data_IF_564358949000
#
_entry.id   IF_564358949000
#
_cell.length_a   1.000
_cell.length_b   1.000
_cell.length_c   1.000
_cell.angle_alpha   90.00
_cell.angle_beta   90.00
_cell.angle_gamma   90.00
#
_symmetry.space_group_name_H-M   'P 1'
#
loop_
_entity.id
_entity.type
_entity.pdbx_description
1 polymer ?
#
# COMPACT_ATOMS: atom_id res chain seq x y z
N UNK A 1 8.52 27.48 -36.57
CA UNK A 1 8.90 28.75 -35.64
C UNK A 1 9.03 27.59 -34.76
N UNK A 2 8.77 26.93 -34.24
CA UNK A 2 8.05 26.46 -32.41
C UNK A 2 9.23 24.93 -32.44
N UNK A 3 9.80 24.85 -32.98
CA UNK A 3 10.48 23.51 -32.72
C UNK A 3 12.03 23.70 -32.25
N UNK A 4 12.41 24.88 -32.21
CA UNK A 4 13.79 24.74 -31.76
C UNK A 4 14.04 25.45 -29.86
N UNK A 5 12.94 25.89 -29.46
CA UNK A 5 12.96 26.10 -28.08
C UNK A 5 12.86 25.29 -26.87
N UNK A 6 12.15 23.75 -27.37
CA UNK A 6 12.23 22.79 -26.56
C UNK A 6 13.74 22.20 -26.20
N UNK A 7 14.57 22.30 -27.53
CA UNK A 7 15.83 21.47 -27.10
C UNK A 7 16.60 22.95 -25.93
N UNK A 8 16.68 23.86 -26.45
CA UNK A 8 17.22 25.06 -25.39
C UNK A 8 16.51 24.89 -23.56
N UNK A 9 15.53 24.55 -23.67
CA UNK A 9 14.84 24.59 -22.41
C UNK A 9 15.24 23.04 -21.61
N UNK A 10 15.60 21.91 -22.61
CA UNK A 10 16.13 20.74 -21.95
C UNK A 10 17.64 20.67 -21.41
N UNK A 11 18.26 21.71 -22.38
CA UNK A 11 19.99 21.52 -22.19
C UNK A 11 19.98 22.73 -20.95
N UNK A 12 19.01 23.43 -20.77
CA UNK A 12 19.57 24.22 -19.35
C UNK A 12 19.13 23.70 -18.15
N UNK A 13 18.04 22.55 -18.16
CA UNK A 13 17.66 21.69 -16.43
C UNK A 13 19.06 20.73 -16.44
N UNK A 14 19.85 20.39 -17.45
CA UNK A 14 20.41 19.06 -17.89
C UNK A 14 21.77 19.57 -16.76
N UNK A 15 22.31 20.64 -16.37
CA UNK A 15 23.87 20.97 -16.45
C UNK A 15 24.45 21.77 -15.22
N UNK A 16 23.66 22.72 -15.35
CA UNK A 16 24.26 23.82 -14.24
C UNK A 16 23.97 23.77 -12.47
N UNK A 17 22.08 23.67 -12.90
CA UNK A 17 21.83 23.55 -11.59
C UNK A 17 21.07 23.21 -10.46
N UNK A 18 21.41 21.60 -10.67
CA UNK A 18 21.20 20.76 -9.86
C UNK A 18 22.10 20.39 -9.08
N UNK A 19 23.67 20.75 -9.27
CA UNK A 19 24.83 20.28 -8.57
C UNK A 19 24.97 21.76 -7.86
N UNK A 20 24.43 22.86 -8.05
CA UNK A 20 24.60 23.95 -7.78
C UNK A 20 23.53 24.55 -6.32
N UNK A 21 22.13 23.90 -6.98
CA UNK A 21 21.10 23.82 -5.86
C UNK A 21 21.39 22.76 -4.82
N UNK A 22 21.96 21.61 -5.20
CA UNK A 22 22.44 20.44 -4.16
C UNK A 22 23.32 21.05 -3.01
N UNK A 23 24.34 22.00 -3.47
CA UNK A 23 25.27 22.65 -3.08
C UNK A 23 24.91 23.64 -1.66
N UNK A 24 23.98 24.61 -2.31
CA UNK A 24 23.24 25.32 -1.91
C UNK A 24 22.20 25.58 -0.57
N UNK A 25 21.70 24.05 -0.78
CA UNK A 25 20.82 23.92 -0.02
C UNK A 25 21.49 23.71 1.86
N UNK A 26 21.52 25.22 2.31
CA UNK A 26 21.31 25.05 3.61
C UNK A 26 21.79 23.79 4.66
N UNK A 27 22.38 24.05 5.63
CA UNK A 27 22.01 22.96 6.67
C UNK A 27 20.61 22.80 7.32
N UNK A 28 20.15 24.12 7.71
CA UNK A 28 19.28 24.37 8.21
C UNK A 28 17.74 24.03 7.59
N UNK A 29 17.49 23.89 6.06
CA UNK A 29 16.85 23.38 5.73
C UNK A 29 16.60 21.68 5.86
N UNK A 30 17.82 20.71 5.56
CA UNK A 30 17.60 19.47 5.94
C UNK A 30 17.21 19.34 7.42
N UNK A 31 17.62 20.18 8.50
CA UNK A 31 17.13 20.02 9.54
C UNK A 31 15.55 20.15 9.85
N UNK A 32 15.12 21.05 9.09
CA UNK A 32 13.87 21.38 8.80
C UNK A 32 12.76 20.46 8.53
N UNK A 33 13.59 19.64 7.29
CA UNK A 33 12.89 18.45 6.12
C UNK A 33 12.68 17.31 7.49
N UNK A 34 13.73 17.20 8.05
CA UNK A 34 13.82 15.75 9.27
C UNK A 34 12.65 16.13 10.57
N UNK A 35 12.49 17.33 10.81
CA UNK A 35 11.44 17.71 11.78
C UNK A 35 10.50 17.50 11.03
N UNK A 36 9.93 18.11 9.88
CA UNK A 36 8.53 17.51 9.40
C UNK A 36 8.40 16.28 9.14
N UNK A 37 9.37 15.59 8.83
CA UNK A 37 9.55 14.02 8.54
C UNK A 37 8.80 13.07 10.28
N UNK A 38 9.43 13.67 11.02
CA UNK A 38 9.59 13.26 12.21
C UNK A 38 8.11 12.85 12.84
N UNK A 39 8.02 14.75 12.67
CA UNK A 39 6.74 15.03 12.92
C UNK A 39 5.11 14.44 12.24
N UNK A 40 5.43 14.21 10.96
CA UNK A 40 4.34 13.25 9.76
C UNK A 40 4.33 12.03 10.54
N UNK A 41 5.57 10.78 10.64
CA UNK A 41 5.74 9.78 11.59
C UNK A 41 5.39 9.74 12.84
N UNK A 42 5.66 10.63 13.67
CA UNK A 42 4.38 10.39 14.47
C UNK A 42 3.25 10.67 14.69
N UNK A 43 2.72 11.49 14.00
CA UNK A 43 1.32 11.88 13.53
C UNK A 43 0.81 10.69 13.07
N UNK A 44 1.04 9.92 11.94
CA UNK A 44 0.37 9.18 11.48
C UNK A 44 0.99 7.48 11.55
N UNK A 45 1.97 7.11 12.54
CA UNK A 45 2.73 5.88 12.72
C UNK A 45 1.21 5.10 14.22
N UNK A 46 1.15 4.05 13.18
CA UNK A 46 0.09 3.04 14.33
C UNK A 46 0.45 2.73 15.62
N UNK A 47 0.28 3.42 16.84
CA UNK A 47 0.78 2.80 18.22
C UNK A 47 0.62 1.43 18.49
N UNK A 48 1.60 0.93 19.50
CA UNK A 48 1.19 -0.34 19.98
C UNK A 48 -0.33 -0.83 20.10
N UNK A 49 -1.23 0.36 20.90
CA UNK A 49 -2.48 0.05 21.97
C UNK A 49 -3.77 0.19 20.22
N UNK A 50 -3.23 1.16 19.59
CA UNK A 50 -4.10 0.90 18.16
C UNK A 50 -4.08 -0.85 17.55
N UNK A 51 -2.43 -0.93 17.18
CA UNK A 51 -1.91 -1.99 16.91
C UNK A 51 -3.12 -3.45 17.39
N UNK A 52 -3.04 -2.94 18.75
CA UNK A 52 -3.70 -4.44 19.85
C UNK A 52 -5.43 -4.04 19.39
N UNK A 53 -5.65 -3.11 19.45
CA UNK A 53 -7.29 -2.53 19.02
C UNK A 53 -7.56 -3.01 17.81
N UNK A 54 -6.71 -2.99 16.52
CA UNK A 54 -6.58 -4.14 15.34
C UNK A 54 -7.02 -5.72 15.18
N UNK A 55 -5.86 -5.98 16.34
CA UNK A 55 -5.86 -7.47 16.28
C UNK A 55 -7.05 -8.07 17.14
N UNK A 56 -7.62 -7.09 18.42
CA UNK A 56 -8.71 -7.61 18.51
C UNK A 56 -9.93 -7.76 17.91
N UNK A 57 -10.05 -6.67 17.02
CA UNK A 57 -11.41 -6.93 15.86
C UNK A 57 -11.37 -8.03 14.70
N UNK A 58 -9.60 -7.85 14.21
CA UNK A 58 -9.98 -8.73 13.46
C UNK A 58 -10.03 -10.30 14.05
N UNK A 59 -9.64 -10.62 15.14
CA UNK A 59 -10.12 -11.89 15.85
C UNK A 59 -11.58 -11.98 16.38
N UNK A 60 -12.30 -10.82 16.32
CA UNK A 60 -13.53 -10.94 16.25
C UNK A 60 -14.46 -11.17 15.00
N UNK A 61 -13.72 -10.71 13.87
CA UNK A 61 -14.46 -11.12 12.86
C UNK A 61 -13.78 -12.23 12.27
N UNK A 62 -12.45 -12.75 12.52
CA UNK A 62 -12.25 -14.31 12.38
C UNK A 62 -13.43 -15.16 13.05
N UNK A 63 -13.56 -14.82 14.45
CA UNK A 63 -14.65 -15.85 15.30
C UNK A 63 -16.01 -16.10 14.47
N UNK A 64 -16.64 -14.36 14.23
CA UNK A 64 -18.12 -14.46 13.68
C UNK A 64 -17.91 -15.56 11.86
N UNK A 65 -17.05 -15.16 11.76
CA UNK A 65 -16.92 -16.24 9.88
C UNK A 65 -16.46 -17.86 10.41
N UNK A 66 -16.13 -18.03 11.19
CA UNK A 66 -15.56 -19.22 11.88
C UNK A 66 -16.87 -20.31 12.41
N UNK A 67 -18.01 -19.39 13.36
CA UNK A 67 -18.68 -19.95 13.58
C UNK A 67 -19.62 -20.32 12.84
N UNK A 68 -19.83 -19.80 11.56
CA UNK A 68 -20.44 -20.22 10.06
C UNK A 68 -19.98 -21.01 9.37
N UNK A 69 -18.75 -21.01 9.25
CA UNK A 69 -17.90 -21.37 7.87
C UNK A 69 -16.55 -22.05 8.87
N UNK A 70 -17.07 -23.45 9.24
CA UNK A 70 -16.27 -24.69 9.87
C UNK A 70 -14.78 -24.60 9.13
N UNK A 71 -14.94 -24.43 7.45
CA UNK A 71 -13.99 -24.79 7.10
C UNK A 71 -13.20 -23.80 6.22
N UNK A 72 -13.74 -22.33 7.05
CA UNK A 72 -12.75 -20.82 6.54
C UNK A 72 -10.91 -20.87 7.06
N UNK A 73 -10.49 -20.53 6.56
CA UNK A 73 -9.11 -19.94 6.88
C UNK A 73 -8.91 -18.85 6.49
N UNK A 74 -9.16 -17.85 7.89
CA UNK A 74 -8.95 -16.55 7.96
C UNK A 74 -7.57 -15.86 8.24
N UNK A 75 -6.83 -14.66 7.10
CA UNK A 75 -5.85 -14.10 6.93
C UNK A 75 -6.24 -12.52 7.00
N UNK A 76 -5.39 -11.92 8.05
CA UNK A 76 -4.78 -10.45 7.56
C UNK A 76 -4.24 -10.09 6.24
N UNK A 77 -4.01 -9.09 5.34
CA UNK A 77 -3.71 -8.51 4.32
C UNK A 77 -3.34 -7.32 4.18
N UNK A 78 -2.76 -7.17 2.92
CA UNK A 78 -2.31 -5.76 2.87
C UNK A 78 -1.61 -5.14 3.64
N UNK A 79 -1.73 -3.67 4.01
CA UNK A 79 -0.79 -2.41 4.92
C UNK A 79 -0.84 -3.16 5.91
N UNK A 80 -1.46 -3.61 6.88
CA UNK A 80 -0.97 -3.99 8.13
C UNK A 80 0.01 -5.08 8.44
N UNK A 81 0.04 -6.01 7.14
CA UNK A 81 0.64 -7.32 7.07
C UNK A 81 2.28 -6.76 5.93
N UNK A 82 1.96 -5.81 5.59
CA UNK A 82 3.27 -5.11 4.86
C UNK A 82 4.15 -4.39 5.58
N UNK A 83 3.26 -3.67 6.36
CA UNK A 83 4.55 -2.71 7.54
C UNK A 83 3.85 -1.23 6.81
N UNK A 84 3.35 -1.11 6.37
CA UNK A 84 3.28 0.36 5.35
C UNK A 84 1.80 0.92 5.68
N UNK A 85 1.29 0.29 7.56
CA UNK A 85 -0.20 0.68 7.70
C UNK A 85 0.53 2.15 8.63
N UNK A 86 -0.61 3.14 7.87
CA UNK A 86 -0.74 4.81 8.75
C UNK A 86 -1.93 4.57 9.84
N UNK A 87 -2.25 5.56 10.88
CA UNK A 87 -3.62 5.42 11.15
C UNK A 87 -4.34 5.83 9.79
N UNK A 88 -5.98 5.23 10.88
CA UNK A 88 -6.71 4.99 9.94
C UNK A 88 -6.63 4.42 8.54
N UNK A 89 -5.51 2.99 8.66
CA UNK A 89 -5.42 2.21 7.43
C UNK A 89 -6.24 0.91 7.43
N UNK A 90 -7.31 0.53 6.66
CA UNK A 90 -8.09 -0.33 6.10
C UNK A 90 -8.02 -1.59 6.72
N UNK A 91 -8.48 -2.37 7.62
CA UNK A 91 -8.44 -3.74 8.03
C UNK A 91 -9.05 -4.65 6.80
N UNK A 92 -7.66 -5.27 6.10
CA UNK A 92 -7.86 -6.13 4.77
C UNK A 92 -7.89 -7.74 5.37
N UNK A 93 -9.05 -8.65 4.86
CA UNK A 93 -8.92 -10.06 5.28
C UNK A 93 -9.44 -10.63 4.42
N UNK A 94 -8.82 -11.79 4.18
CA UNK A 94 -9.09 -12.63 3.30
C UNK A 94 -9.46 -14.18 3.49
N UNK A 95 -10.58 -14.54 3.58
CA UNK A 95 -11.43 -15.89 3.95
C UNK A 95 -10.79 -16.69 2.41
N UNK A 96 -10.18 -17.50 3.14
CA UNK A 96 -9.78 -19.15 2.56
C UNK A 96 -10.81 -20.33 2.63
N UNK A 97 -11.72 -21.18 1.85
CA UNK A 97 -11.82 -22.36 1.37
C UNK A 97 -11.87 -23.37 0.88
N UNK A 98 -10.44 -23.48 0.89
CA UNK A 98 -9.57 -24.74 0.16
C UNK A 98 -8.53 -24.77 1.11
N UNK A 99 -8.19 -26.53 0.84
CA UNK A 99 -6.50 -26.45 1.52
C UNK A 99 -5.66 -26.14 0.80
N UNK A 100 -4.87 -25.74 1.20
CA UNK A 100 -3.67 -24.89 1.08
C UNK A 100 -2.32 -25.83 0.02
N UNK A 101 -2.60 -27.30 -0.66
CA UNK A 101 -1.96 -28.23 -0.91
C UNK A 101 -2.09 -27.92 -2.29
N UNK A 102 -3.78 -27.46 -2.82
CA UNK A 102 -4.26 -27.76 -4.07
C UNK A 102 -4.61 -26.37 -4.88
N UNK A 103 -4.07 -25.13 -4.10
CA UNK A 103 -4.27 -24.09 -4.80
C UNK A 103 -6.07 -23.86 -5.77
N UNK A 104 -6.62 -24.53 -5.89
CA UNK A 104 -7.88 -24.37 -6.12
C UNK A 104 -8.89 -23.29 -6.01
N UNK A 105 -8.60 -22.47 -6.56
CA UNK A 105 -9.75 -21.41 -6.45
C UNK A 105 -10.62 -22.21 -6.55
N UNK A 106 -12.22 -21.14 -5.54
CA UNK A 106 -13.61 -21.03 -5.89
C UNK A 106 -13.29 -20.11 -7.35
N UNK A 107 -14.73 -20.80 -8.23
CA UNK A 107 -14.87 -19.61 -9.21
C UNK A 107 -15.66 -18.70 -8.43
N UNK A 108 -15.76 -17.84 -9.63
CA UNK A 108 -16.14 -15.88 -9.00
C UNK A 108 -17.57 -16.49 -8.71
N UNK A 109 -18.57 -17.28 -9.19
CA UNK A 109 -19.75 -17.91 -8.85
C UNK A 109 -19.82 -18.25 -7.34
N UNK A 110 -18.85 -19.34 -7.07
CA UNK A 110 -19.18 -19.85 -5.85
C UNK A 110 -18.32 -18.77 -4.66
N UNK A 111 -17.32 -17.91 -4.62
CA UNK A 111 -16.52 -16.48 -4.18
C UNK A 111 -17.48 -15.88 -3.78
N UNK A 112 -18.76 -15.21 -4.93
CA UNK A 112 -20.27 -14.04 -4.84
C UNK A 112 -20.63 -15.08 -3.69
N UNK A 113 -20.83 -16.47 -4.28
CA UNK A 113 -22.05 -16.68 -3.29
C UNK A 113 -21.51 -17.33 -1.52
N UNK A 114 -20.06 -17.53 -1.21
CA UNK A 114 -19.88 -17.42 0.03
C UNK A 114 -19.71 -15.68 0.68
N UNK A 115 -19.14 -14.82 -0.30
CA UNK A 115 -19.50 -13.48 0.25
C UNK A 115 -21.04 -12.96 0.44
N UNK A 116 -22.32 -13.37 -0.45
CA UNK A 116 -23.35 -13.49 0.04
C UNK A 116 -24.28 -13.84 1.55
N UNK A 117 -23.04 -14.82 1.56
CA UNK A 117 -23.84 -15.62 2.72
C UNK A 117 -23.35 -15.05 4.51
N UNK A 118 -22.03 -14.53 4.15
CA UNK A 118 -21.25 -13.39 5.16
C UNK A 118 -21.82 -12.17 5.30
N UNK A 119 -22.31 -11.22 3.89
CA UNK A 119 -22.80 -10.09 4.07
C UNK A 119 -24.23 -10.45 4.94
N UNK A 120 -25.24 -12.10 4.47
CA UNK A 120 -26.33 -11.81 5.49
C UNK A 120 -26.47 -12.20 6.78
N UNK A 121 -25.21 -12.90 7.30
CA UNK A 121 -24.51 -12.49 8.52
C UNK A 121 -24.15 -11.23 9.63
N UNK A 122 -23.43 -10.81 8.44
CA UNK A 122 -23.03 -9.32 9.04
C UNK A 122 -24.39 -8.37 9.36
N UNK A 123 -24.99 -8.18 8.13
CA UNK A 123 -26.45 -7.32 8.26
C UNK A 123 -27.13 -7.75 9.39
N UNK A 124 -27.08 -9.27 9.62
CA UNK A 124 -28.04 -9.43 11.30
C UNK A 124 -27.50 -8.86 12.34
N UNK A 125 -26.37 -8.98 12.23
CA UNK A 125 -25.40 -7.84 13.47
C UNK A 125 -25.41 -6.91 14.09
N UNK A 126 -26.49 -5.85 13.32
CA UNK A 126 -26.37 -4.71 12.96
C UNK A 126 -25.59 -3.47 14.20
N UNK A 127 -24.25 -4.25 13.99
CA UNK A 127 -23.07 -3.89 14.69
C UNK A 127 -22.22 -2.63 13.63
N UNK A 128 -21.73 -2.73 12.39
CA UNK A 128 -21.26 -2.65 11.44
C UNK A 128 -22.16 -1.14 10.48
N UNK A 129 -21.58 -0.22 10.29
CA UNK A 129 -21.76 0.83 9.71
C UNK A 129 -21.43 0.56 8.11
N UNK A 130 -22.02 0.82 7.56
CA UNK A 130 -21.90 1.34 5.72
C UNK A 130 -21.73 0.12 5.03
N UNK A 131 -21.96 -0.80 5.76
CA UNK A 131 -21.82 -2.35 5.19
C UNK A 131 -22.39 -2.56 3.94
N UNK A 132 -21.66 -3.16 2.93
CA UNK A 132 -21.98 -2.91 1.14
C UNK A 132 -21.18 -4.25 0.53
N UNK A 133 -21.79 -4.79 -0.01
CA UNK A 133 -21.44 -6.24 -0.78
C UNK A 133 -21.06 -5.62 -2.44
N UNK A 134 -20.09 -5.46 -2.81
CA UNK A 134 -19.00 -5.12 -3.62
C UNK A 134 -19.20 -6.48 -4.92
N UNK A 135 -20.59 -6.86 -5.17
CA UNK A 135 -19.87 -8.11 -6.14
C UNK A 135 -19.78 -7.86 -7.55
N UNK A 136 -19.96 -6.69 -8.35
CA UNK A 136 -19.96 -6.70 -9.49
C UNK A 136 -17.98 -6.21 -9.98
N UNK A 137 -17.17 -6.20 -8.51
CA UNK A 137 -15.66 -5.48 -8.48
C UNK A 137 -15.08 -6.74 -9.02
N UNK A 138 -13.93 -6.77 -10.24
CA UNK A 138 -12.95 -7.88 -10.57
C UNK A 138 -12.49 -8.80 -9.30
N UNK A 139 -12.68 -8.59 -8.13
CA UNK A 139 -12.61 -9.31 -6.76
C UNK A 139 -13.59 -8.83 -6.00
N UNK A 140 -14.53 -9.80 -6.18
CA UNK A 140 -15.87 -9.43 -5.21
C UNK A 140 -15.46 -8.87 -4.07
N UNK A 141 -16.44 -8.19 -2.96
CA UNK A 141 -15.82 -8.10 -1.44
C UNK A 141 -16.58 -7.28 -0.58
N UNK A 142 -16.93 -7.78 0.53
CA UNK A 142 -18.21 -6.96 1.35
C UNK A 142 -16.84 -5.72 1.96
N UNK A 143 -17.39 -4.62 2.08
CA UNK A 143 -16.42 -3.27 2.89
C UNK A 143 -17.76 -2.60 3.72
N UNK A 144 -17.56 -2.45 5.06
CA UNK A 144 -17.76 -2.23 6.42
C UNK A 144 -16.76 -0.87 7.24
N UNK A 145 -17.80 -0.45 8.17
CA UNK A 145 -16.92 0.32 9.08
C UNK A 145 -17.22 -0.02 10.46
N UNK A 146 -16.65 -0.07 11.25
CA UNK A 146 -16.88 -0.08 12.65
C UNK A 146 -17.24 1.07 13.34
N UNK A 147 -18.16 0.76 14.49
CA UNK A 147 -18.17 2.48 15.16
C UNK A 147 -17.45 2.97 15.36
N UNK A 148 -16.02 2.49 15.92
CA UNK A 148 -14.57 3.17 15.98
C UNK A 148 -13.71 4.10 14.60
N UNK A 149 -14.87 3.91 13.65
CA UNK A 149 -14.35 4.46 12.31
C UNK A 149 -12.92 3.00 11.77
N UNK A 150 -12.98 1.86 11.83
CA UNK A 150 -12.08 1.26 11.39
C UNK A 150 -12.82 0.41 10.23
N UNK A 151 -12.29 1.03 8.73
CA UNK A 151 -12.94 0.38 7.17
C UNK A 151 -12.17 -1.23 7.31
N UNK A 152 -13.12 -1.49 7.18
CA UNK A 152 -12.82 -3.51 6.69
C UNK A 152 -13.43 -3.47 5.66
N UNK A 153 -12.25 -4.53 4.61
CA UNK A 153 -12.58 -5.42 3.55
C UNK A 153 -12.23 -6.94 3.60
N UNK A 154 -13.37 -7.34 3.41
CA UNK A 154 -13.36 -9.19 3.34
C UNK A 154 -13.45 -9.63 2.33
N UNK A 155 -12.61 -10.29 1.49
CA UNK A 155 -12.23 -10.81 0.52
C UNK A 155 -12.59 -12.63 0.72
N UNK A 156 -13.37 -12.91 -0.76
CA UNK A 156 -12.77 -14.80 -0.63
C UNK A 156 -11.48 -15.30 -1.74
N UNK A 157 -10.92 -16.00 -1.42
CA UNK A 157 -9.88 -16.22 -2.21
C UNK A 157 -8.96 -15.45 -3.20
N UNK A 158 -8.56 -14.49 -2.21
CA UNK A 158 -8.00 -12.96 -2.94
C UNK A 158 -6.17 -13.39 -2.40
N UNK A 159 -6.04 -14.34 -3.26
CA UNK A 159 -4.43 -14.63 -3.35
C UNK A 159 -3.63 -13.59 -3.82
N UNK A 160 -3.77 -12.86 -5.33
CA UNK A 160 -2.93 -11.85 -5.63
C UNK A 160 -3.14 -10.53 -4.54
N UNK A 161 -4.03 -10.67 -3.94
CA UNK A 161 -3.54 -9.77 -2.78
C UNK A 161 -2.80 -10.07 -2.43
N UNK A 162 -2.65 -11.33 -1.05
CA UNK A 162 -1.52 -12.02 -0.81
C UNK A 162 -0.52 -11.72 -1.21
N UNK A 163 -0.10 -12.35 -2.38
CA UNK A 163 1.39 -12.47 -2.84
C UNK A 163 1.99 -10.68 -2.91
N UNK A 164 0.92 -10.25 -3.38
CA UNK A 164 0.78 -8.56 -3.65
C UNK A 164 1.42 -8.13 -2.16
N UNK A 165 0.98 -8.10 -1.18
CA UNK A 165 1.33 -7.77 0.63
C UNK A 165 2.41 -8.48 0.79
N UNK A 166 2.89 -9.64 0.31
CA UNK A 166 4.07 -10.47 0.90
C UNK A 166 5.54 -9.74 -0.25
N UNK A 167 5.21 -9.40 -1.48
CA UNK A 167 6.21 -8.73 -1.62
C UNK A 167 6.33 -7.19 -1.48
N UNK A 168 5.12 -6.68 -0.67
CA UNK A 168 5.28 -4.95 -0.24
C UNK A 168 6.41 -5.58 1.18
N UNK A 169 5.88 -6.43 2.04
CA UNK A 169 6.66 -6.96 2.98
C UNK A 169 8.13 -6.57 2.77
N UNK A 170 8.30 -7.93 2.37
CA UNK A 170 9.61 -7.98 1.56
C UNK A 170 10.54 -6.86 1.36
N UNK A 171 9.82 -5.96 0.64
CA UNK A 171 10.71 -4.54 0.36
C UNK A 171 10.72 -3.67 1.61
N UNK A 172 9.65 -3.69 2.47
CA UNK A 172 9.59 -3.03 3.67
C UNK A 172 10.87 -3.54 4.95
N UNK A 173 10.83 -4.85 4.60
CA UNK A 173 11.85 -5.39 5.49
C UNK A 173 13.40 -5.18 5.12
N UNK A 174 13.62 -4.42 3.96
CA UNK A 174 14.73 -4.30 3.30
C UNK A 174 15.08 -3.25 3.24
N UNK A 175 14.71 -1.99 2.97
CA UNK A 175 14.80 -1.02 2.89
C UNK A 175 13.82 0.48 4.15
N UNK A 176 14.40 1.09 5.10
CA UNK A 176 13.45 2.07 6.25
C UNK A 176 13.12 3.20 5.00
N UNK A 177 13.48 3.87 4.02
CA UNK A 177 13.47 4.35 3.20
C UNK A 177 12.45 4.14 2.42
N UNK A 178 11.94 2.94 2.35
CA UNK A 178 11.05 2.37 1.16
C UNK A 178 9.88 2.66 1.94
N UNK A 179 9.94 2.07 3.41
CA UNK A 179 8.51 2.25 4.59
C UNK A 179 8.23 4.01 4.64
N UNK A 180 9.23 4.65 4.49
CA UNK A 180 8.47 6.38 4.79
C UNK A 180 8.38 6.18 3.98
N UNK A 181 8.83 6.36 2.83
CA UNK A 181 9.00 7.19 1.24
C UNK A 181 6.84 6.38 0.89
N UNK A 182 6.49 5.08 1.09
CA UNK A 182 5.62 4.83 0.64
C UNK A 182 4.02 5.20 1.56
N UNK A 183 4.94 4.95 3.05
CA UNK A 183 3.76 5.58 4.05
C UNK A 183 3.01 7.52 3.61
N UNK A 184 4.60 8.10 3.40
CA UNK A 184 4.14 9.28 2.39
C UNK A 184 3.20 9.44 1.40
N UNK A 185 3.77 8.41 0.61
CA UNK A 185 3.03 8.29 -0.86
C UNK A 185 1.47 8.17 -0.11
N UNK A 186 1.30 6.93 0.55
CA UNK A 186 0.13 6.64 0.87
C UNK A 186 -0.53 7.40 1.20
N UNK A 187 -0.45 8.58 2.45
CA UNK A 187 -0.85 9.69 2.72
C UNK A 187 -1.74 10.56 1.73
N UNK A 188 -0.40 10.98 0.81
CA UNK A 188 -1.10 11.87 0.03
C UNK A 188 -2.24 11.02 -1.61
N UNK A 189 -2.03 10.06 -1.79
CA UNK A 189 -3.20 9.48 -2.57
C UNK A 189 -4.49 9.34 -1.54
N UNK A 190 -4.40 9.18 -0.33
CA UNK A 190 -5.59 9.18 0.26
C UNK A 190 -6.12 10.66 0.72
N UNK A 191 -5.44 11.50 1.08
CA UNK A 191 -5.64 13.25 0.98
C UNK A 191 -6.56 13.53 -0.47
N UNK A 192 -5.86 12.73 -1.17
CA UNK A 192 -6.14 13.91 -2.77
C UNK A 192 -7.25 12.68 -3.32
N UNK A 193 -7.90 11.65 -2.71
CA UNK A 193 -8.54 10.58 -2.71
C UNK A 193 -8.88 9.95 -4.45
N UNK A 194 -7.55 9.66 -4.80
CA UNK A 194 -6.55 9.22 -6.19
C UNK A 194 -6.17 7.73 -5.90
N UNK A 195 -6.36 6.98 -4.58
CA UNK A 195 -6.20 5.62 -4.55
C UNK A 195 -7.30 4.23 -5.10
N UNK A 196 -8.91 5.14 -5.62
CA UNK A 196 -9.61 4.25 -5.60
C UNK A 196 -9.80 3.71 -7.10
N UNK A 197 -9.57 2.31 -7.27
CA UNK A 197 -9.56 2.11 -8.77
C UNK A 197 -10.71 1.40 -9.54
N UNK A 198 -11.87 1.73 -8.80
CA UNK A 198 -13.14 2.03 -8.97
C UNK A 198 -13.57 3.22 -9.40
N UNK A 199 -13.28 4.66 -8.99
CA UNK A 199 -12.74 5.82 -9.55
C UNK A 199 -12.58 5.78 -10.80
N UNK A 200 -11.82 4.79 -11.49
CA UNK A 200 -10.88 5.20 -12.78
C UNK A 200 -9.09 6.09 -12.16
N UNK A 201 -8.63 5.52 -11.05
CA UNK A 201 -7.28 6.53 -10.40
C UNK A 201 -7.03 4.67 -10.19
N UNK A 202 -5.51 4.80 -10.05
CA UNK A 202 -4.79 3.97 -9.82
C UNK A 202 -5.18 3.57 -7.89
N UNK A 203 -5.26 1.91 -8.05
CA UNK A 203 -5.43 1.24 -6.79
C UNK A 203 -3.89 1.66 -5.89
N UNK A 204 -3.68 1.65 -4.51
CA UNK A 204 -2.77 2.08 -3.76
C UNK A 204 -1.84 1.30 -3.77
N UNK A 205 -1.49 0.27 -4.09
CA UNK A 205 -0.55 -0.89 -4.91
C UNK A 205 -0.12 -0.38 -6.08
N UNK A 206 -1.00 0.01 -6.92
CA UNK A 206 -0.34 0.71 -8.31
C UNK A 206 0.76 1.50 -8.31
N UNK A 207 0.59 2.48 -6.89
CA UNK A 207 1.32 3.83 -6.44
C UNK A 207 2.37 3.32 -5.89
N UNK A 208 2.64 2.18 -4.60
CA UNK A 208 3.35 1.70 -4.11
C UNK A 208 4.60 0.43 -5.51
N UNK A 209 3.77 -0.10 -6.20
CA UNK A 209 4.61 -0.90 -7.45
C UNK A 209 5.57 0.39 -8.23
N UNK A 210 4.82 1.55 -8.61
CA UNK A 210 5.81 3.06 -9.05
C UNK A 210 6.76 3.57 -8.27
N UNK A 211 6.91 3.56 -6.80
CA UNK A 211 8.10 3.76 -5.85
C UNK A 211 8.54 2.92 -6.29
N UNK A 212 8.24 1.92 -6.11
CA UNK A 212 9.86 0.78 -6.21
C UNK A 212 10.45 0.77 -7.39
N UNK A 213 9.69 1.04 -8.62
CA UNK A 213 10.52 1.29 -9.34
C UNK A 213 11.55 2.00 -9.20
N UNK A 214 10.83 3.14 -8.71
CA UNK A 214 11.43 4.30 -9.02
C UNK A 214 12.86 4.45 -8.14
N UNK A 215 12.96 3.44 -6.93
CA UNK A 215 13.62 3.23 -6.20
C UNK A 215 14.98 2.69 -6.66
N UNK A 216 14.26 1.05 -7.54
CA UNK A 216 14.98 0.56 -8.52
C UNK A 216 16.40 1.12 -9.51
N UNK A 217 15.40 1.59 -9.95
CA UNK A 217 15.94 3.29 -11.34
C UNK A 217 17.06 3.35 -10.35
N UNK A 218 16.93 3.87 -9.00
CA UNK A 218 17.96 4.46 -8.12
C UNK A 218 19.11 3.52 -7.47
N UNK A 219 19.29 2.00 -8.08
CA UNK A 219 19.90 1.21 -7.01
C UNK A 219 19.57 1.37 -5.31
N UNK A 220 18.67 1.64 -4.96
CA UNK A 220 18.15 1.68 -3.63
C UNK A 220 17.35 0.59 -3.36
N UNK A 221 16.75 -0.36 -4.34
CA UNK A 221 15.85 -1.67 -3.87
C UNK A 221 16.57 -2.25 -5.20
N UNK A 222 16.91 -3.74 -4.54
CA UNK A 222 16.48 -5.05 -5.93
C UNK A 222 15.76 -5.13 -6.67
N UNK A 223 15.61 -5.68 -8.17
CA UNK A 223 14.57 -6.54 -8.92
C UNK A 223 14.37 -7.51 -8.10
N UNK A 224 13.17 -7.69 -7.73
CA UNK A 224 12.96 -9.21 -6.97
C UNK A 224 12.30 -9.73 -8.17
N UNK A 225 11.49 -9.57 -9.03
CA UNK A 225 10.68 -10.22 -9.83
C UNK A 225 11.81 -11.15 -10.75
N UNK A 226 12.88 -10.49 -11.11
CA UNK A 226 14.13 -11.21 -12.40
C UNK A 226 14.75 -11.98 -11.33
N UNK A 227 14.98 -12.01 -10.00
CA UNK A 227 15.41 -13.32 -8.99
C UNK A 227 14.70 -14.34 -8.89
N UNK A 228 12.96 -13.90 -8.20
CA UNK A 228 12.47 -15.29 -8.45
C UNK A 228 11.09 -15.79 -9.22
N UNK A 229 11.32 -17.09 -9.88
CA UNK A 229 10.58 -17.91 -10.70
C UNK A 229 9.07 -17.21 -10.05
N UNK A 230 8.31 -17.07 -10.99
CA UNK A 230 6.69 -16.61 -10.43
C UNK A 230 6.17 -18.26 -9.47
N UNK A 231 7.10 -19.30 -9.09
CA UNK A 231 6.60 -19.77 -8.24
C UNK A 231 7.30 -20.48 -7.18
N UNK A 232 8.27 -19.49 -6.40
CA UNK A 232 8.85 -19.48 -6.04
C UNK A 232 8.24 -18.58 -4.54
N UNK A 233 7.65 -17.53 -5.22
CA UNK A 233 7.24 -16.56 -4.50
C UNK A 233 5.39 -16.99 -4.26
N UNK A 234 5.69 -18.01 -2.98
CA UNK A 234 4.54 -18.28 -2.69
C UNK A 234 4.02 -17.68 -1.10
N UNK A 235 2.80 -17.34 -0.82
CA UNK A 235 1.99 -16.69 -0.05
C UNK A 235 3.03 -17.23 1.12
N UNK A 236 3.74 -16.63 2.00
CA UNK A 236 4.17 -16.79 3.25
C UNK A 236 2.67 -16.78 4.51
N UNK A 237 1.92 -18.00 4.09
CA UNK A 237 1.14 -17.76 4.81
C UNK A 237 0.94 -17.79 6.00
N UNK A 238 2.46 -17.66 7.21
CA UNK A 238 2.38 -17.80 8.30
C UNK A 238 2.67 -16.15 8.58
N UNK A 239 3.35 -15.58 7.64
CA UNK A 239 3.42 -14.06 7.61
C UNK A 239 1.67 -13.46 7.37
N UNK A 240 1.09 -13.74 6.69
CA UNK A 240 -0.17 -13.52 7.09
C UNK A 240 -0.64 -13.16 8.51
N UNK A 241 -0.83 -14.33 9.04
CA UNK A 241 -1.04 -14.45 10.51
C UNK A 241 -0.27 -13.67 11.65
N UNK A 242 0.28 -12.59 10.73
CA UNK A 242 1.14 -11.83 11.51
C UNK A 242 0.98 -10.37 11.50
N UNK A 243 0.90 -9.46 12.23
CA UNK A 243 1.06 -8.16 11.77
C UNK A 243 2.62 -7.44 11.87
N UNK A 244 2.70 -6.79 11.05
CA UNK A 244 4.36 -6.66 11.09
C UNK A 244 4.28 -5.51 11.18
N UNK A 245 4.87 -4.75 12.05
CA UNK A 245 5.76 -3.19 12.15
C UNK A 245 6.75 -3.34 12.01
N UNK A 246 6.72 -2.29 11.64
CA UNK A 246 8.83 -2.16 11.00
C UNK A 246 9.24 -1.26 12.11
N UNK A 247 10.67 -1.61 12.50
CA UNK A 247 11.36 -0.91 13.92
C UNK A 247 11.60 0.53 13.54
N UNK A 248 10.90 1.28 14.27
CA UNK A 248 10.91 3.10 13.58
C UNK A 248 12.71 2.92 14.57
N UNK A 249 13.18 2.92 14.96
CA UNK A 249 14.45 3.14 15.36
C UNK A 249 15.75 2.77 14.68
N UNK A 250 15.02 2.21 13.71
CA UNK A 250 15.94 1.69 12.48
C UNK A 250 15.45 2.98 11.85
N UNK A 251 14.51 2.85 11.31
CA UNK A 251 13.55 4.19 10.71
C UNK A 251 14.40 5.00 10.46
N UNK A 252 14.16 5.89 11.47
CA UNK A 252 14.85 7.13 12.43
C UNK A 252 16.78 7.33 11.84
N UNK A 253 17.01 6.29 12.64
CA UNK A 253 18.36 6.41 12.41
C UNK A 253 18.82 6.13 10.84
N UNK A 254 18.46 5.42 10.15
CA UNK A 254 18.90 5.68 8.51
C UNK A 254 18.69 6.30 7.82
N UNK A 255 17.53 7.54 8.28
CA UNK A 255 17.08 9.02 7.81
C UNK A 255 17.96 9.92 7.76
N UNK A 256 19.05 9.42 8.63
CA UNK A 256 20.70 10.66 8.68
C UNK A 256 21.56 10.43 7.36
N UNK A 257 21.62 9.17 6.86
CA UNK A 257 22.31 9.48 5.75
C UNK A 257 22.00 9.99 4.46
N UNK A 258 20.80 10.18 3.85
CA UNK A 258 20.68 10.75 2.82
C UNK A 258 19.43 11.64 2.74
N UNK A 259 19.07 12.50 3.31
CA UNK A 259 18.10 13.63 3.00
C UNK A 259 17.88 13.86 1.47
N UNK A 260 18.98 14.69 0.82
CA UNK A 260 18.89 15.11 -0.95
C UNK A 260 18.05 13.81 -1.57
N UNK A 261 18.33 12.88 -1.10
CA UNK A 261 17.57 11.66 -2.29
C UNK A 261 16.35 11.31 -1.67
N UNK A 262 15.68 11.74 -0.18
CA UNK A 262 14.55 11.64 -0.04
C UNK A 262 13.46 13.00 -1.17
N UNK A 263 14.09 14.16 -0.80
CA UNK A 263 13.93 14.91 -1.49
C UNK A 263 13.51 14.97 -2.50
N UNK A 264 14.82 14.65 -3.61
CA UNK A 264 14.28 14.18 -5.23
C UNK A 264 13.48 13.60 -5.37
N UNK A 265 13.19 12.25 -4.67
CA UNK A 265 12.36 11.31 -4.98
C UNK A 265 10.75 11.99 -4.50
N UNK A 266 10.71 12.37 -3.33
CA UNK A 266 9.59 13.53 -3.05
C UNK A 266 9.13 14.06 -4.23
N UNK A 267 9.91 14.96 -4.52
CA UNK A 267 9.53 15.98 -5.34
C UNK A 267 9.33 15.05 -7.16
N UNK A 268 10.10 13.84 -6.88
CA UNK A 268 9.77 13.45 -8.37
C UNK A 268 8.47 12.84 -8.54
N UNK A 269 8.48 11.73 -7.89
CA UNK A 269 6.70 11.09 -7.40
C UNK A 269 5.97 12.21 -7.48
N UNK A 270 6.06 13.22 -6.44
CA UNK A 270 4.89 14.39 -6.81
C UNK A 270 5.14 15.03 -7.58
N UNK A 271 5.69 15.68 -8.45
CA UNK A 271 5.87 16.24 -9.62
C UNK A 271 5.20 15.34 -10.93
N UNK A 272 5.45 14.40 -10.82
CA UNK A 272 4.95 13.64 -11.79
C UNK A 272 3.36 12.75 -11.33
N UNK A 273 3.08 12.14 -10.37
CA UNK A 273 1.76 12.41 -9.92
C UNK A 273 0.88 13.95 -10.35
N UNK A 274 1.38 15.17 -10.15
CA UNK A 274 0.83 15.97 -10.32
C UNK A 274 1.29 16.43 -11.55
N UNK A 275 1.69 15.78 -12.71
CA UNK A 275 2.01 16.17 -13.88
C UNK A 275 0.35 15.63 -14.90
N UNK A 276 0.88 14.29 -14.10
CA UNK A 276 -0.56 13.01 -14.70
C UNK A 276 -1.95 13.97 -14.05
N UNK A 277 -2.50 14.35 -13.05
CA UNK A 277 -3.40 14.42 -12.61
C UNK A 277 -4.00 16.13 -13.81
N UNK A 278 -2.90 16.70 -13.88
CA UNK A 278 -2.87 18.40 -14.80
C UNK A 278 -3.42 17.50 -15.96
N UNK A 279 -2.41 16.86 -16.65
CA UNK A 279 -2.80 16.49 -18.29
C UNK A 279 -3.70 15.68 -18.55
N UNK A 280 -4.60 14.91 -17.84
CA UNK A 280 -5.57 14.16 -17.91
C UNK A 280 -5.28 12.63 -18.25
N UNK A 281 -3.69 12.71 -18.56
CA UNK A 281 -3.21 11.46 -19.34
C UNK A 281 -3.50 10.05 -18.90
N UNK A 282 -4.21 8.75 -19.25
CA UNK A 282 -3.91 7.98 -19.30
C UNK A 282 -2.84 6.78 -19.25
N UNK A 283 -2.67 5.77 -18.18
CA UNK A 283 -1.46 5.08 -17.79
C UNK A 283 -1.07 4.24 -19.14
N UNK A 284 -2.14 4.15 -20.21
CA UNK A 284 -2.07 3.63 -22.10
C UNK A 284 -0.71 4.60 -22.68
N UNK A 285 -1.01 5.72 -22.44
CA UNK A 285 0.05 6.51 -23.16
C UNK A 285 1.67 6.86 -22.97
N UNK A 286 2.05 5.77 -22.08
CA UNK A 286 3.23 5.71 -21.66
C UNK A 286 4.43 4.54 -21.75
N UNK A 287 3.32 3.22 -22.91
CA UNK A 287 3.50 1.96 -23.17
C UNK A 287 4.29 2.24 -24.88
N UNK A 288 4.65 3.35 -24.90
CA UNK A 288 5.29 3.31 -26.70
C UNK A 288 6.76 4.50 -25.98
#
# INVERSE_FOLDING_TARGET
>A
MFQNNSKHYNNYIQNRDLKYVLRSIDNEWKTELREVLKQFYHKNHITVNELEEIKALFNEIACIINDNFSNAIIYVYGSHVSGLAIKYSDLDIAVLFHDRKNFIYLPKGGQKFKLDMMYTYFSRMKKYLKLIFISKARIPLIKFQTFDGVDVDVSVDNFQAMESTELLRIYSSLSSYFVVLAQLLKNVVKLYGIGEAYEGTLSSYGYMVMLIHFLQKKEILPVLHEKYNHYEIRPNFKACQNFFVPNINEIVINLRLNYNFILITIRKIFGTIFYWLICGLTFLDITL
#
